data_IF_052521688282
#
_entry.id   IF_052521688282
#
_cell.length_a   1.000
_cell.length_b   1.000
_cell.length_c   1.000
_cell.angle_alpha   90.00
_cell.angle_beta   90.00
_cell.angle_gamma   90.00
#
_symmetry.space_group_name_H-M   'P 1'
#
loop_
_entity.id
_entity.type
_entity.pdbx_description
1 polymer ?
#
# COMPACT_ATOMS: atom_id res chain seq x y z
N UNK A 1 -4.83 -12.50 -4.08
CA UNK A 1 -4.05 -11.27 -5.18
C UNK A 1 -3.85 -10.12 -4.17
N UNK A 2 -5.13 -9.75 -3.65
CA UNK A 2 -4.71 -7.86 -3.07
C UNK A 2 -3.93 -8.73 -1.45
N UNK A 3 -3.95 -9.68 -0.68
CA UNK A 3 -3.71 -9.53 0.39
C UNK A 3 -2.24 -9.60 0.07
N UNK A 4 -1.47 -10.81 -1.14
CA UNK A 4 -0.43 -10.50 -1.31
C UNK A 4 0.48 -9.66 -1.58
N UNK A 5 -0.13 -8.66 -2.04
CA UNK A 5 0.09 -7.13 -2.80
C UNK A 5 0.39 -6.34 -1.68
N UNK A 6 -0.67 -6.52 0.32
CA UNK A 6 -0.42 -6.40 0.97
C UNK A 6 1.17 -6.72 1.43
N UNK A 7 1.03 -7.84 2.06
CA UNK A 7 2.65 -8.64 2.30
C UNK A 7 3.38 -7.91 1.31
N UNK A 8 3.92 -7.63 0.13
CA UNK A 8 4.55 -7.16 -0.49
C UNK A 8 5.08 -6.10 0.07
N UNK A 9 3.78 -5.29 -0.13
CA UNK A 9 4.91 -3.86 0.70
C UNK A 9 4.67 -3.38 1.68
N UNK A 10 4.40 -3.86 2.72
CA UNK A 10 4.50 -4.26 4.33
C UNK A 10 6.32 -4.86 3.99
N UNK A 11 6.62 -5.67 3.26
CA UNK A 11 7.77 -6.16 3.03
C UNK A 11 8.72 -5.43 2.62
N UNK A 12 8.25 -4.29 2.68
CA UNK A 12 9.73 -2.87 1.58
C UNK A 12 9.15 -2.60 0.35
N UNK A 13 8.28 -3.45 -0.62
CA UNK A 13 8.11 -2.77 -2.01
C UNK A 13 7.57 -1.74 -1.80
N UNK A 14 6.75 -1.28 -0.73
CA UNK A 14 6.30 0.06 -1.24
C UNK A 14 7.02 1.22 -0.43
N UNK A 15 8.28 1.05 0.09
CA UNK A 15 8.68 2.23 0.91
C UNK A 15 9.90 2.54 -0.75
N UNK A 16 9.16 3.57 -0.73
CA UNK A 16 9.67 4.87 -2.18
C UNK A 16 10.70 5.84 -1.81
N UNK A 17 10.59 6.09 -0.71
CA UNK A 17 11.61 7.31 0.23
C UNK A 17 12.80 6.27 0.68
N UNK A 18 12.58 5.41 0.87
CA UNK A 18 13.64 3.97 1.14
C UNK A 18 14.42 4.82 2.85
N UNK A 19 13.04 5.02 3.38
CA UNK A 19 13.43 5.43 5.01
C UNK A 19 13.16 4.40 6.04
N UNK A 20 13.12 3.02 5.83
CA UNK A 20 12.70 1.61 6.49
C UNK A 20 11.74 1.83 6.77
N UNK A 21 10.54 2.51 6.78
CA UNK A 21 8.83 2.88 6.90
C UNK A 21 7.94 2.98 5.68
N UNK A 22 7.07 2.05 5.86
CA UNK A 22 6.24 1.96 4.61
C UNK A 22 5.12 3.18 5.30
N UNK A 23 4.62 4.10 4.84
CA UNK A 23 4.06 5.27 4.60
C UNK A 23 2.31 4.64 4.53
N UNK A 24 1.32 5.35 4.74
CA UNK A 24 0.08 4.84 4.29
C UNK A 24 0.01 5.60 3.04
N UNK A 25 0.86 6.84 2.60
CA UNK A 25 0.67 6.96 1.47
C UNK A 25 1.28 6.76 -0.21
N UNK A 26 2.35 5.55 0.87
CA UNK A 26 3.11 4.90 0.14
C UNK A 26 2.63 3.59 0.04
N UNK A 27 1.92 3.25 0.77
CA UNK A 27 0.87 1.63 0.87
C UNK A 27 -0.11 1.55 0.03
N UNK A 28 -0.90 2.96 0.16
CA UNK A 28 -1.79 3.18 -1.02
C UNK A 28 -1.45 3.30 -2.02
N UNK A 29 -0.78 3.93 -2.49
CA UNK A 29 0.27 4.36 -4.03
C UNK A 29 0.39 2.76 -4.40
N UNK A 30 1.27 1.83 -3.78
CA UNK A 30 1.60 0.85 -4.41
C UNK A 30 0.31 -0.41 -4.43
N UNK A 31 -0.47 -0.25 -3.58
CA UNK A 31 -1.80 -1.38 -3.62
C UNK A 31 -2.21 -0.94 -5.07
N UNK A 32 -3.01 0.90 -4.96
CA UNK A 32 -3.83 0.77 -6.45
C UNK A 32 -3.17 0.63 -7.57
N UNK A 33 -1.82 0.68 -7.27
CA UNK A 33 -0.98 0.37 -8.88
C UNK A 33 -1.23 -1.05 -9.18
N UNK A 34 -0.44 -1.46 -8.24
CA UNK A 34 0.05 -3.09 -8.55
C UNK A 34 -1.55 -3.90 -8.59
N UNK A 35 -2.26 -4.27 -7.54
CA UNK A 35 -3.38 -4.93 -7.90
C UNK A 35 -3.83 -4.61 -9.01
N UNK A 36 -4.31 -3.05 -9.63
CA UNK A 36 -5.37 -2.70 -10.81
C UNK A 36 -4.23 -3.52 -12.10
N UNK A 37 -3.29 -3.57 -11.71
CA UNK A 37 -1.57 -3.66 -12.93
C UNK A 37 -2.44 -5.25 -13.17
N UNK A 38 -1.91 -5.96 -12.26
CA UNK A 38 -2.06 -7.48 -11.79
C UNK A 38 -3.44 -7.92 -12.17
N UNK A 39 -4.53 -7.65 -11.56
CA UNK A 39 -5.35 -7.81 -12.28
C UNK A 39 -6.69 -7.27 -13.55
N UNK A 40 -5.61 -6.80 -14.24
CA UNK A 40 -5.97 -6.54 -15.46
C UNK A 40 -7.36 -5.37 -15.76
N UNK A 41 -6.96 -4.26 -14.62
CA UNK A 41 -8.10 -3.05 -13.97
C UNK A 41 -9.29 -3.76 -13.26
N UNK A 42 -9.47 -5.16 -13.53
CA UNK A 42 -10.95 -6.24 -12.80
C UNK A 42 -10.67 -5.47 -11.08
N UNK A 43 -9.64 -5.24 -10.66
CA UNK A 43 -9.56 -4.82 -9.36
C UNK A 43 -9.44 -3.15 -9.01
N UNK A 44 -10.28 -2.44 -8.23
CA UNK A 44 -9.92 -1.35 -8.33
C UNK A 44 -9.96 -0.81 -6.51
N UNK A 45 -8.91 -0.79 -5.68
CA UNK A 45 -8.98 -0.71 -4.21
C UNK A 45 -9.14 0.54 -4.02
N UNK A 46 -10.10 0.40 -3.17
CA UNK A 46 -10.61 1.94 -2.29
C UNK A 46 -10.32 2.14 -0.50
N UNK A 47 -10.31 3.29 -0.79
CA UNK A 47 -9.89 3.80 1.05
C UNK A 47 -11.35 4.03 1.78
N UNK A 48 -12.00 3.16 2.64
CA UNK A 48 -13.97 4.04 2.67
C UNK A 48 -13.45 4.86 4.15
N UNK A 49 -14.03 4.96 4.97
CA UNK A 49 -14.72 5.89 5.69
C UNK A 49 -13.08 6.63 6.54
N UNK A 50 -12.80 7.33 5.57
CA UNK A 50 -11.27 7.97 6.16
C UNK A 50 -12.00 9.21 6.59
N UNK A 51 -12.40 8.95 7.88
CA UNK A 51 -12.80 10.48 8.77
C UNK A 51 -11.75 10.91 9.85
N UNK A 52 -10.78 10.56 9.90
CA UNK A 52 -9.67 10.37 11.22
C UNK A 52 -8.74 11.34 10.24
N UNK A 53 -8.12 11.99 10.59
CA UNK A 53 -6.94 12.77 10.34
C UNK A 53 -5.55 11.74 11.08
N UNK A 54 -5.49 10.88 10.53
CA UNK A 54 -3.91 10.17 11.57
C UNK A 54 -2.85 9.47 10.51
N UNK A 55 -1.73 9.98 11.01
CA UNK A 55 -0.08 10.01 9.75
C UNK A 55 0.53 8.59 11.17
N UNK A 56 0.75 7.38 10.31
CA UNK A 56 1.81 6.42 10.89
C UNK A 56 2.05 5.15 9.42
N UNK A 57 2.94 4.99 9.83
CA UNK A 57 3.69 4.19 8.92
C UNK A 57 4.09 2.47 9.86
N UNK A 58 4.45 1.58 8.76
CA UNK A 58 4.87 0.18 9.33
C UNK A 58 6.54 0.21 9.31
N UNK A 59 7.07 0.03 10.59
CA UNK A 59 8.72 -0.28 10.22
C UNK A 59 9.05 -1.46 10.02
N UNK A 60 9.92 -1.30 9.12
CA UNK A 60 10.52 -2.89 8.69
C UNK A 60 11.69 -3.77 9.66
N UNK A 61 11.57 -5.04 10.16
CA UNK A 61 12.48 -5.18 10.59
C UNK A 61 13.37 -6.14 9.89
#
# INVERSE_FOLDING_TARGET
MFTEYIMKALSGEADSDKNGTVSLDELRTYIMAEVTKACGDLQNPTVDRDNIYQKFGFGMK
#
